data_IF_654614037262
#
_entry.id   IF_654614037262
#
_cell.length_a   1.000
_cell.length_b   1.000
_cell.length_c   1.000
_cell.angle_alpha   90.00
_cell.angle_beta   90.00
_cell.angle_gamma   90.00
#
_symmetry.space_group_name_H-M   'P 1'
#
loop_
_entity.id
_entity.type
_entity.pdbx_description
1 polymer ?
#
# COMPACT_ATOMS: atom_id res chain seq x y z
N UNK A 1 16.29 4.18 21.42
CA UNK A 1 15.36 4.07 20.18
C UNK A 1 14.90 5.79 20.70
N UNK A 2 14.52 6.27 19.05
CA UNK A 2 13.86 7.50 18.83
C UNK A 2 12.23 7.33 18.46
N UNK A 3 11.84 8.74 18.35
CA UNK A 3 10.59 8.52 18.35
C UNK A 3 9.82 8.49 16.93
N UNK A 4 10.70 8.03 15.98
CA UNK A 4 10.38 7.58 14.78
C UNK A 4 10.80 5.69 14.66
N UNK A 5 11.48 5.61 15.35
CA UNK A 5 11.60 4.14 15.48
C UNK A 5 10.37 3.62 16.53
N UNK A 6 10.30 4.25 17.05
CA UNK A 6 9.02 3.72 18.11
C UNK A 6 7.24 3.86 17.72
N UNK A 7 7.20 4.81 16.15
CA UNK A 7 6.37 5.01 15.38
C UNK A 7 6.18 3.97 14.65
N UNK A 8 7.50 3.84 14.07
CA UNK A 8 7.58 2.14 13.11
C UNK A 8 7.29 1.13 13.73
N UNK A 9 7.95 1.02 15.09
CA UNK A 9 7.37 -0.30 15.84
C UNK A 9 5.96 -0.63 16.23
N UNK A 10 5.18 0.48 16.03
CA UNK A 10 4.05 0.44 16.58
C UNK A 10 3.00 -0.09 15.36
N UNK A 11 3.88 -0.05 14.34
CA UNK A 11 2.77 0.05 12.79
C UNK A 11 3.08 -1.41 11.74
N UNK A 12 4.49 -1.62 12.02
CA UNK A 12 5.34 -2.41 11.30
C UNK A 12 4.84 -3.87 11.06
N UNK A 13 3.85 -4.40 11.71
CA UNK A 13 3.67 -6.01 11.79
C UNK A 13 2.12 -5.73 11.38
N UNK A 14 1.85 -4.48 10.94
CA UNK A 14 0.41 -5.11 9.96
C UNK A 14 0.53 -4.44 8.62
N UNK A 15 1.83 -4.21 8.11
CA UNK A 15 2.49 -3.65 7.07
C UNK A 15 2.69 -5.27 6.16
N UNK A 16 2.23 -5.12 4.85
CA UNK A 16 2.28 -6.21 4.69
C UNK A 16 2.44 -6.28 2.40
N UNK A 17 3.20 -7.49 2.15
CA UNK A 17 3.03 -6.84 0.60
C UNK A 17 2.04 -7.77 0.11
N UNK A 18 1.88 -7.28 -1.33
CA UNK A 18 1.02 -7.68 -1.78
C UNK A 18 1.37 -7.82 -3.18
N UNK A 19 1.33 -9.40 -3.27
CA UNK A 19 1.70 -9.94 -4.58
C UNK A 19 0.24 -10.30 -5.52
N UNK A 20 0.66 -9.81 -6.95
CA UNK A 20 -0.58 -10.49 -7.97
C UNK A 20 0.18 -11.38 -9.15
N UNK A 21 -0.78 -12.19 -9.20
CA UNK A 21 -0.16 -12.76 -10.68
C UNK A 21 -1.34 -12.63 -11.88
N UNK A 22 -0.74 -12.45 -13.12
CA UNK A 22 -1.71 -12.88 -14.46
C UNK A 22 -1.58 -14.17 -15.20
N UNK A 23 -2.78 -14.39 -15.47
CA UNK A 23 -2.45 -15.12 -16.62
C UNK A 23 -1.63 -15.18 -17.94
N UNK A 24 -0.41 -16.36 -17.83
CA UNK A 24 0.16 -16.69 -18.94
C UNK A 24 -0.36 -17.27 -20.26
N UNK A 25 -1.74 -16.56 -20.27
CA UNK A 25 -2.67 -17.42 -21.48
C UNK A 25 -2.58 -16.82 -23.09
N UNK A 26 -1.42 -16.56 -23.24
CA UNK A 26 -0.48 -16.25 -24.35
C UNK A 26 0.82 -16.37 -25.22
N UNK A 27 1.28 -17.64 -24.60
CA UNK A 27 1.74 -17.78 -26.06
C UNK A 27 2.36 -19.50 -25.96
N UNK A 28 1.89 -19.86 -26.92
CA UNK A 28 2.50 -21.08 -28.07
C UNK A 28 2.68 -22.11 -27.06
N UNK A 29 2.17 -23.15 -27.13
CA UNK A 29 2.06 -25.20 -26.95
C UNK A 29 3.77 -25.29 -27.12
N UNK A 30 4.32 -25.22 -26.00
CA UNK A 30 5.86 -26.15 -25.88
C UNK A 30 6.21 -25.82 -24.28
N UNK A 31 6.19 -26.96 -23.79
CA UNK A 31 6.89 -27.08 -22.15
C UNK A 31 6.19 -26.28 -21.29
N UNK A 32 5.88 -27.49 -20.33
CA UNK A 32 5.43 -27.84 -19.22
C UNK A 32 6.55 -27.43 -18.14
N UNK A 33 6.76 -26.48 -17.60
CA UNK A 33 7.64 -26.35 -16.01
C UNK A 33 6.91 -25.44 -14.91
N UNK A 34 6.40 -26.37 -13.81
CA UNK A 34 5.39 -25.77 -13.08
C UNK A 34 6.79 -25.42 -12.41
N UNK A 35 7.21 -23.44 -12.67
CA UNK A 35 7.53 -22.91 -11.98
C UNK A 35 6.66 -21.60 -11.07
N UNK A 36 6.15 -21.95 -10.18
CA UNK A 36 4.91 -21.13 -9.28
C UNK A 36 5.25 -19.57 -9.40
N UNK A 37 6.79 -19.79 -9.47
CA UNK A 37 7.26 -17.62 -9.28
C UNK A 37 7.27 -17.34 -10.71
N UNK A 38 7.00 -18.06 -11.67
CA UNK A 38 6.81 -17.23 -13.15
C UNK A 38 5.81 -16.69 -13.45
N UNK A 39 5.08 -15.73 -12.78
CA UNK A 39 3.53 -15.49 -13.15
C UNK A 39 3.04 -13.58 -12.19
N UNK A 40 4.28 -13.68 -11.25
CA UNK A 40 4.06 -12.88 -10.35
C UNK A 40 4.33 -11.53 -11.62
N UNK A 41 2.89 -10.58 -11.47
CA UNK A 41 2.65 -9.33 -12.30
C UNK A 41 2.55 -8.12 -12.12
N UNK A 42 2.74 -7.86 -10.27
CA UNK A 42 3.49 -6.71 -9.44
C UNK A 42 2.93 -7.51 -8.32
N UNK A 43 3.83 -6.22 -7.18
CA UNK A 43 4.00 -6.42 -6.47
C UNK A 43 3.84 -4.81 -5.97
N UNK A 44 3.79 -4.60 -4.29
CA UNK A 44 3.27 -3.31 -3.82
C UNK A 44 3.27 -3.64 -2.07
N UNK A 45 2.78 -2.48 -1.17
CA UNK A 45 2.32 -3.00 -0.25
C UNK A 45 1.01 -2.53 0.59
N UNK A 46 0.62 -2.98 1.56
CA UNK A 46 -0.86 -2.70 2.16
C UNK A 46 -0.86 -2.47 3.64
N UNK A 47 -1.40 -2.50 4.39
CA UNK A 47 -2.07 -1.84 5.07
C UNK A 47 -2.67 -2.67 6.44
N UNK A 48 -3.18 -3.46 6.95
CA UNK A 48 -4.10 -4.36 7.95
C UNK A 48 -4.81 -3.25 8.94
N UNK A 49 -5.83 -2.59 8.56
CA UNK A 49 -6.51 -1.75 9.43
C UNK A 49 -7.72 -1.91 10.21
N UNK A 50 -8.52 -3.57 9.56
CA UNK A 50 -9.36 -4.04 10.57
C UNK A 50 -9.61 -5.23 10.60
N UNK A 51 -9.68 -5.92 11.74
CA UNK A 51 -10.10 -7.26 12.18
C UNK A 51 -11.66 -6.77 12.36
N UNK A 52 -12.66 -8.13 11.60
CA UNK A 52 -14.02 -8.14 11.59
C UNK A 52 -14.86 -9.60 11.22
N UNK A 53 -15.44 -10.45 12.10
CA UNK A 53 -15.93 -11.41 12.10
C UNK A 53 -14.67 -12.56 12.08
N UNK A 54 -15.02 -12.96 10.60
CA UNK A 54 -13.87 -13.94 10.07
C UNK A 54 -12.40 -13.20 9.12
N UNK A 55 -12.82 -11.88 9.12
CA UNK A 55 -11.90 -11.53 7.95
C UNK A 55 -10.92 -10.17 8.53
N UNK A 56 -9.69 -9.99 8.13
CA UNK A 56 -9.12 -9.19 8.11
C UNK A 56 -8.76 -8.31 7.44
N UNK A 57 -8.93 -6.56 7.09
CA UNK A 57 -9.25 -6.00 5.84
C UNK A 57 -7.82 -5.23 5.69
N UNK A 58 -7.11 -5.20 4.37
CA UNK A 58 -6.23 -4.76 4.33
C UNK A 58 -6.22 -3.50 3.22
N UNK A 59 -5.36 -2.54 3.09
CA UNK A 59 -5.44 -1.28 1.95
C UNK A 59 -4.68 -1.74 1.46
N UNK A 60 -4.49 -0.99 -0.11
CA UNK A 60 -3.68 -1.23 -1.04
C UNK A 60 -3.82 -0.21 -1.88
N UNK A 61 -3.23 -0.53 -2.92
CA UNK A 61 -3.66 0.69 -4.10
C UNK A 61 -4.19 -0.09 -5.52
N UNK A 62 -5.24 0.38 -6.17
CA UNK A 62 -5.89 -0.46 -6.89
C UNK A 62 -4.94 -0.57 -8.48
N UNK A 63 -3.99 -0.18 -8.74
CA UNK A 63 -3.10 -0.26 -9.57
C UNK A 63 -2.15 -1.87 -9.40
N UNK A 64 -1.79 -1.73 -7.82
CA UNK A 64 -1.39 -3.24 -7.74
C UNK A 64 -2.25 -4.35 -8.42
N UNK A 65 -3.44 -4.35 -7.87
CA UNK A 65 -4.45 -5.65 -7.95
C UNK A 65 -5.20 -5.40 -8.82
N UNK A 66 -5.18 -4.35 -10.19
CA UNK A 66 -5.94 -4.12 -10.98
C UNK A 66 -5.43 -5.05 -12.32
N UNK A 67 -6.30 -6.35 -12.99
CA UNK A 67 -5.91 -7.25 -13.62
C UNK A 67 -5.81 -8.34 -13.26
N UNK A 68 -5.53 -8.59 -11.70
CA UNK A 68 -4.82 -9.86 -11.28
C UNK A 68 -5.76 -10.91 -11.07
N UNK A 69 -5.69 -12.33 -11.27
CA UNK A 69 -6.70 -13.23 -11.40
C UNK A 69 -6.45 -13.77 -9.99
N UNK A 70 -5.11 -13.31 -9.21
CA UNK A 70 -4.68 -14.44 -7.97
C UNK A 70 -4.14 -12.88 -7.00
N UNK A 71 -4.58 -12.93 -5.95
CA UNK A 71 -3.83 -12.11 -4.89
C UNK A 71 -3.24 -12.80 -3.75
N UNK A 72 -2.15 -12.75 -3.19
CA UNK A 72 -1.26 -13.44 -2.55
C UNK A 72 -0.85 -12.12 -1.26
N UNK A 73 -1.28 -12.16 0.16
CA UNK A 73 -0.84 -11.59 0.45
C UNK A 73 0.68 -12.16 2.08
N UNK A 74 1.94 -11.41 1.58
CA UNK A 74 2.99 -11.55 2.38
C UNK A 74 3.01 -11.12 3.86
N UNK A 75 2.93 -11.91 4.86
CA UNK A 75 2.64 -11.40 6.01
C UNK A 75 3.70 -10.86 6.71
N UNK A 76 4.34 -9.62 7.73
CA UNK A 76 5.35 -9.89 8.56
C UNK A 76 6.03 -10.38 9.33
N UNK A 77 5.12 -11.95 9.33
CA UNK A 77 6.08 -12.90 10.04
C UNK A 77 6.60 -13.95 9.00
N UNK A 78 6.22 -13.45 7.94
CA UNK A 78 6.66 -14.45 6.81
C UNK A 78 5.25 -15.84 5.76
N UNK A 79 4.51 -15.14 6.56
CA UNK A 79 3.30 -16.21 6.37
C UNK A 79 2.69 -15.95 4.71
N UNK A 80 2.78 -16.35 4.03
CA UNK A 80 2.08 -15.75 2.59
C UNK A 80 0.39 -16.73 2.44
N UNK A 81 -0.65 -15.95 2.30
CA UNK A 81 -2.20 -16.00 2.56
C UNK A 81 -2.93 -15.76 1.43
N UNK A 82 -3.98 -16.14 1.15
CA UNK A 82 -4.80 -15.61 -0.38
C UNK A 82 -5.42 -14.35 -0.41
N UNK A 83 -5.92 -13.63 -0.65
CA UNK A 83 -6.54 -12.28 -0.41
C UNK A 83 -7.86 -12.62 -1.24
N UNK A 84 -8.38 -11.70 -1.01
CA UNK A 84 -9.63 -11.57 -1.44
C UNK A 84 -9.97 -10.21 -1.82
N UNK A 85 -10.03 -9.47 -3.40
CA UNK A 85 -10.71 -8.08 -3.63
C UNK A 85 -12.08 -7.69 -2.83
N UNK A 86 -12.14 -7.21 -1.91
CA UNK A 86 -13.45 -6.95 -1.36
C UNK A 86 -14.04 -5.85 -2.40
N UNK A 87 -12.99 -4.46 -2.24
CA UNK A 87 -13.12 -3.27 -3.69
C UNK A 87 -12.00 -2.25 -3.79
N UNK A 88 -12.65 -1.71 -5.00
CA UNK A 88 -11.22 -1.16 -5.60
C UNK A 88 -12.12 0.43 -6.16
N UNK A 89 -11.54 1.35 -5.82
CA UNK A 89 -11.26 2.52 -6.86
C UNK A 89 -10.59 3.24 -7.35
N UNK A 90 -10.74 3.16 -9.16
CA UNK A 90 -9.62 3.96 -9.88
C UNK A 90 -9.31 5.38 -9.69
N UNK A 91 -10.08 6.13 -9.21
CA UNK A 91 -10.16 7.47 -8.39
C UNK A 91 -9.32 8.09 -7.77
N UNK A 92 -9.39 7.30 -6.86
CA UNK A 92 -8.67 7.30 -5.54
C UNK A 92 -7.50 6.22 -5.30
N UNK A 93 -7.26 5.59 -6.66
CA UNK A 93 -6.24 4.51 -6.16
C UNK A 93 -6.65 3.63 -5.34
N UNK A 94 -7.31 3.57 -4.47
CA UNK A 94 -7.27 2.49 -3.12
C UNK A 94 -8.55 1.50 -3.62
N UNK A 95 -7.58 0.28 -2.98
CA UNK A 95 -8.16 -0.73 -3.14
C UNK A 95 -8.42 -1.54 -1.85
N UNK A 96 -9.18 -2.76 -0.92
CA UNK A 96 -9.61 -3.34 -0.10
C UNK A 96 -9.47 -4.92 -0.65
N UNK A 97 -8.29 -5.42 0.37
CA UNK A 97 -7.98 -6.92 -0.03
C UNK A 97 -8.48 -7.39 1.28
N UNK A 98 -9.51 -8.14 1.48
CA UNK A 98 -9.59 -9.44 2.42
C UNK A 98 -8.73 -10.44 2.82
N UNK A 99 -8.49 -11.08 4.07
CA UNK A 99 -7.46 -12.35 4.45
C UNK A 99 -8.29 -12.87 5.79
N UNK A 100 -7.68 -13.96 5.91
CA UNK A 100 -8.70 -14.59 6.68
C UNK A 100 -8.09 -14.02 8.66
N UNK A 101 -9.02 -13.69 9.48
CA UNK A 101 -8.98 -12.81 10.20
C UNK A 101 -7.58 -13.82 11.54
N UNK A 102 -7.52 -15.21 11.80
CA UNK A 102 -6.28 -15.62 12.25
C UNK A 102 -5.36 -15.29 12.18
N UNK A 103 -5.60 -14.97 10.50
CA UNK A 103 -3.46 -14.59 10.21
C UNK A 103 -3.07 -13.30 10.67
N UNK A 104 -4.37 -12.61 10.52
CA UNK A 104 -3.61 -10.91 11.09
C UNK A 104 -3.48 -10.84 12.27
N UNK A 105 -1.86 -10.80 12.68
CA UNK A 105 -1.36 -10.65 14.03
C UNK A 105 -1.19 -8.57 14.50
N UNK A 106 -1.99 -7.97 13.62
CA UNK A 106 -1.57 -6.42 14.03
C UNK A 106 -2.67 -5.88 13.42
N UNK A 107 -3.15 -4.82 14.02
CA UNK A 107 -3.91 -3.95 13.03
C UNK A 107 -3.60 -2.15 13.07
N UNK A 108 -3.16 -1.79 12.54
CA UNK A 108 -2.86 -0.41 12.37
C UNK A 108 -4.32 0.41 12.67
N UNK A 109 -3.87 1.54 13.95
CA UNK A 109 -4.86 2.76 13.88
C UNK A 109 -4.75 3.76 12.41
N UNK A 110 -6.04 4.19 12.20
CA UNK A 110 -6.25 5.31 11.41
C UNK A 110 -6.15 6.78 11.99
N UNK A 111 -4.91 7.70 11.81
CA UNK A 111 -5.26 9.18 12.44
C UNK A 111 -6.26 10.40 11.55
N UNK A 112 -6.54 11.59 11.61
CA UNK A 112 -7.11 12.16 10.99
C UNK A 112 -6.22 13.07 10.66
N UNK A 113 -6.36 13.02 8.98
CA UNK A 113 -5.69 13.91 8.16
C UNK A 113 -6.28 14.99 7.55
N UNK A 114 -7.31 15.58 8.60
CA UNK A 114 -8.04 17.08 8.29
C UNK A 114 -7.33 17.32 9.38
N UNK A 115 -6.57 17.26 9.82
CA UNK A 115 -6.08 17.98 11.49
C UNK A 115 -4.77 17.66 11.44
N UNK A 116 -3.97 17.09 9.76
CA UNK A 116 -2.34 17.53 9.97
C UNK A 116 -1.81 18.80 9.84
N UNK A 117 -0.70 19.02 9.99
CA UNK A 117 -0.04 20.39 10.15
C UNK A 117 1.13 20.69 9.16
N UNK A 118 1.45 21.29 8.41
CA UNK A 118 2.27 21.45 6.94
C UNK A 118 3.89 21.42 8.27
N UNK A 119 4.62 20.54 7.93
CA UNK A 119 5.98 20.48 8.61
C UNK A 119 6.11 19.31 9.61
N UNK A 120 4.68 19.00 9.72
CA UNK A 120 4.53 17.74 10.76
C UNK A 120 5.60 16.28 9.80
N UNK A 121 6.10 15.54 11.07
CA UNK A 121 6.71 14.43 10.58
C UNK A 121 5.91 13.09 9.76
N UNK A 122 6.23 12.63 8.73
CA UNK A 122 5.29 11.70 8.07
C UNK A 122 6.57 10.65 7.77
N UNK A 123 5.99 9.42 7.53
CA UNK A 123 6.96 8.13 7.95
C UNK A 123 5.75 7.20 6.69
N UNK A 124 6.95 6.66 6.05
CA UNK A 124 6.50 6.04 4.90
C UNK A 124 7.45 4.45 5.07
N UNK A 125 5.93 3.65 5.34
CA UNK A 125 6.46 2.36 5.32
C UNK A 125 5.95 1.50 4.26
N UNK A 126 6.39 0.34 4.03
CA UNK A 126 6.28 -0.45 2.56
C UNK A 126 7.22 -1.87 3.15
N UNK A 127 6.39 -3.11 2.72
CA UNK A 127 7.51 -4.28 2.64
C UNK A 127 7.64 -5.20 1.17
N UNK A 128 8.66 -4.34 0.56
CA UNK A 128 8.89 -5.17 -0.68
C UNK A 128 9.33 -6.35 -0.46
N UNK A 129 9.02 -7.43 -1.45
CA UNK A 129 9.87 -8.82 -1.80
C UNK A 129 10.33 -9.68 -0.32
N UNK A 130 9.10 -9.76 0.34
CA UNK A 130 9.54 -10.76 1.21
C UNK A 130 9.99 -10.55 2.90
N UNK A 131 10.70 -11.46 3.28
CA UNK A 131 11.23 -10.93 4.84
C UNK A 131 12.61 -10.20 4.34
N UNK A 132 13.56 -10.37 3.32
CA UNK A 132 14.93 -9.69 3.27
C UNK A 132 15.16 -8.49 3.20
N UNK A 133 13.61 -7.55 2.83
CA UNK A 133 13.32 -6.22 2.52
C UNK A 133 12.33 -5.79 3.21
N UNK A 134 11.85 -6.66 4.32
CA UNK A 134 10.62 -5.96 5.33
C UNK A 134 10.92 -4.80 6.20
N UNK A 135 9.43 -4.01 5.53
CA UNK A 135 9.83 -2.48 6.50
C UNK A 135 11.13 -2.09 5.86
N UNK A 136 10.75 -1.30 4.44
CA UNK A 136 10.99 -0.39 3.73
C UNK A 136 10.60 1.05 4.63
N UNK A 137 11.71 1.32 4.96
CA UNK A 137 11.04 3.00 5.65
C UNK A 137 11.45 4.35 5.09
N UNK A 138 10.91 5.19 4.97
CA UNK A 138 11.56 6.63 4.78
C UNK A 138 11.15 7.55 5.61
N UNK A 139 11.63 8.77 5.39
CA UNK A 139 10.85 9.78 6.58
C UNK A 139 11.03 11.02 6.00
N UNK A 140 10.10 11.88 6.27
CA UNK A 140 9.80 13.22 5.62
C UNK A 140 9.00 14.09 6.29
N UNK A 141 8.76 15.29 5.81
CA UNK A 141 6.92 15.93 6.60
C UNK A 141 6.24 15.76 5.46
N UNK A 142 4.87 16.79 6.37
CA UNK A 142 3.89 16.67 5.13
C UNK A 142 3.77 18.40 4.85
N UNK A 143 4.19 18.06 3.44
CA UNK A 143 4.64 19.41 2.57
C UNK A 143 3.46 20.14 2.26
N UNK A 144 2.27 19.55 2.35
CA UNK A 144 1.32 20.52 2.02
C UNK A 144 -0.32 19.65 2.15
N UNK A 145 -1.32 20.03 2.81
CA UNK A 145 -2.41 19.52 3.03
C UNK A 145 -3.40 19.70 1.69
N UNK A 146 -3.66 18.65 1.09
CA UNK A 146 -4.98 17.95 0.59
C UNK A 146 -4.79 19.16 -1.18
N UNK A 147 -3.94 18.84 -2.15
CA UNK A 147 -3.53 19.58 -3.23
C UNK A 147 -4.38 18.96 -3.94
N UNK A 148 -5.61 19.42 -4.99
CA UNK A 148 -5.72 19.07 -5.91
C UNK A 148 -4.55 18.79 -7.44
N UNK A 149 -4.58 17.30 -7.20
CA UNK A 149 -3.51 16.76 -8.28
C UNK A 149 -4.42 15.85 -9.61
N UNK A 150 -4.09 15.83 -11.04
CA UNK A 150 -4.67 15.49 -11.50
C UNK A 150 -3.76 14.37 -12.19
N UNK A 151 -4.65 13.55 -12.24
CA UNK A 151 -3.95 11.98 -12.78
C UNK A 151 -4.67 11.44 -14.00
N UNK A 152 -3.69 10.75 -14.62
CA UNK A 152 -4.34 9.61 -15.69
C UNK A 152 -4.90 8.39 -15.88
N UNK A 153 -6.03 7.98 -15.37
CA UNK A 153 -6.37 6.89 -15.02
C UNK A 153 -6.26 5.65 -16.28
N UNK A 154 -5.76 4.65 -15.81
CA UNK A 154 -5.52 3.69 -17.02
C UNK A 154 -6.73 3.55 -18.54
N UNK A 155 -7.65 3.80 -18.03
CA UNK A 155 -8.74 4.46 -18.93
C UNK A 155 -8.18 5.26 -19.93
N UNK A 156 -7.06 6.36 -19.53
CA UNK A 156 -7.19 7.48 -20.22
C UNK A 156 -7.76 8.62 -19.73
N UNK A 157 -8.96 8.50 -18.73
CA UNK A 157 -9.61 9.77 -18.44
C UNK A 157 -9.00 10.56 -17.45
N UNK A 158 -9.01 11.99 -17.41
CA UNK A 158 -8.29 12.41 -16.33
C UNK A 158 -8.62 12.81 -15.20
N UNK A 159 -8.69 12.22 -13.96
CA UNK A 159 -8.93 12.58 -12.70
C UNK A 159 -8.56 13.37 -12.12
N UNK A 160 -9.07 14.30 -10.90
CA UNK A 160 -9.02 15.15 -9.94
C UNK A 160 -9.01 14.66 -8.68
N UNK A 161 -8.36 14.36 -8.06
CA UNK A 161 -8.34 13.73 -6.45
C UNK A 161 -7.12 14.41 -5.46
N UNK A 162 -7.71 14.59 -4.50
CA UNK A 162 -7.01 15.21 -2.97
C UNK A 162 -6.12 14.58 -2.97
N UNK A 163 -5.16 14.84 -2.80
CA UNK A 163 -3.84 14.30 -2.18
C UNK A 163 -2.94 15.26 -0.76
N UNK A 164 -2.39 14.38 -0.43
CA UNK A 164 -1.63 14.83 0.43
C UNK A 164 0.16 15.11 -0.07
N UNK A 165 1.06 15.99 0.29
CA UNK A 165 1.97 15.74 -0.34
C UNK A 165 3.00 15.95 0.85
N UNK A 166 3.75 14.57 0.42
CA UNK A 166 5.81 14.60 1.75
C UNK A 166 6.71 14.64 0.64
N UNK A 167 7.88 15.21 1.20
CA UNK A 167 9.42 14.88 0.75
C UNK A 167 9.84 13.36 1.02
N UNK A 168 9.03 12.86 1.98
CA UNK A 168 9.33 11.21 2.48
C UNK A 168 9.43 10.56 0.80
N UNK A 169 10.95 9.95 0.49
CA UNK A 169 10.51 8.85 -0.99
C UNK A 169 9.78 8.02 -0.91
N UNK A 170 8.98 7.97 -2.03
CA UNK A 170 7.90 7.10 -2.38
C UNK A 170 8.47 6.61 -3.48
N UNK A 171 8.37 5.21 -3.74
CA UNK A 171 8.37 4.28 -4.37
C UNK A 171 7.89 2.64 -4.66
N UNK A 172 8.28 2.34 -5.97
CA UNK A 172 7.49 0.95 -6.18
C UNK A 172 7.30 0.16 -4.96
N UNK A 173 8.43 -0.01 -4.22
CA UNK A 173 8.69 -0.94 -2.99
C UNK A 173 7.62 -0.71 -1.65
N UNK A 174 7.37 0.95 -1.44
CA UNK A 174 6.63 1.61 -0.75
C UNK A 174 5.30 1.81 -0.91
N UNK A 175 5.00 1.81 -2.24
CA UNK A 175 3.77 1.90 -2.91
C UNK A 175 2.45 0.62 -2.29
N UNK A 176 1.28 1.50 -2.01
CA UNK A 176 0.17 1.31 -1.13
C UNK A 176 0.55 0.66 0.07
N UNK A 177 1.59 0.82 0.39
CA UNK A 177 1.94 0.82 2.23
C UNK A 177 1.87 2.16 2.99
N UNK A 178 0.99 2.62 3.98
CA UNK A 178 1.01 3.63 4.97
C UNK A 178 2.09 4.54 5.13
N UNK A 179 1.28 5.74 5.32
CA UNK A 179 2.18 6.84 5.40
C UNK A 179 1.80 7.44 7.25
N UNK A 180 2.52 7.71 7.80
CA UNK A 180 2.24 7.40 9.32
C UNK A 180 2.47 8.98 10.11
N UNK A 181 1.76 9.13 11.12
CA UNK A 181 2.51 10.74 11.87
C UNK A 181 3.42 9.51 12.60
N UNK A 182 4.03 10.72 13.79
CA UNK A 182 4.84 10.49 14.70
C UNK A 182 4.28 9.59 16.13
N UNK A 183 2.99 9.49 16.15
CA UNK A 183 2.35 8.81 17.06
C UNK A 183 1.88 7.29 16.41
N UNK A 184 2.81 6.68 15.20
CA UNK A 184 2.04 5.33 14.29
C UNK A 184 0.49 5.22 14.13
N UNK A 185 0.03 6.51 13.70
CA UNK A 185 -1.36 6.50 13.18
C UNK A 185 -0.99 6.95 11.35
N UNK A 186 -1.65 5.91 11.08
CA UNK A 186 -2.42 5.94 9.29
C UNK A 186 -2.96 7.29 8.62
N UNK A 187 -2.02 8.20 8.32
CA UNK A 187 -2.15 9.41 7.89
C UNK A 187 -2.94 9.56 6.54
N UNK A 188 -2.00 8.34 5.19
CA UNK A 188 -2.53 8.49 4.29
C UNK A 188 -1.84 7.09 3.54
N UNK A 189 -2.17 6.60 1.94
CA UNK A 189 -1.92 5.86 1.69
C UNK A 189 -0.49 5.83 0.22
N UNK A 190 0.54 5.46 0.07
CA UNK A 190 1.16 6.26 -0.59
C UNK A 190 1.15 5.53 -1.80
N UNK A 191 0.99 5.82 -2.93
CA UNK A 191 1.14 6.07 -4.43
C UNK A 191 2.16 6.35 -5.64
N UNK A 192 2.51 5.64 -5.76
CA UNK A 192 3.95 5.78 -6.93
C UNK A 192 3.14 6.55 -8.39
N UNK A 193 2.22 6.18 -8.81
CA UNK A 193 1.57 6.77 -9.73
C UNK A 193 1.10 8.27 -9.64
N UNK A 194 1.22 9.16 -8.30
CA UNK A 194 1.09 10.64 -7.94
C UNK A 194 2.35 11.14 -8.12
N UNK A 195 3.63 10.56 -8.14
CA UNK A 195 5.02 11.40 -8.34
C UNK A 195 4.57 12.06 -9.82
N UNK A 196 4.48 13.13 -9.34
CA UNK A 196 4.91 13.91 -10.95
C UNK A 196 5.59 15.02 -10.76
N UNK A 197 7.15 14.99 -11.54
CA UNK A 197 7.94 16.43 -11.32
C UNK A 197 8.62 16.61 -10.15
N UNK A 198 9.24 15.14 -9.24
CA UNK A 198 10.19 15.27 -8.27
C UNK A 198 9.54 15.41 -7.30
N UNK A 199 7.90 15.62 -6.93
CA UNK A 199 7.57 15.90 -5.82
C UNK A 199 6.73 14.42 -5.73
N UNK A 200 6.33 14.10 -4.38
CA UNK A 200 6.03 13.05 -4.20
C UNK A 200 4.97 13.04 -3.19
N UNK A 201 3.81 12.90 -4.01
CA UNK A 201 2.34 12.86 -3.46
C UNK A 201 1.66 11.45 -2.82
N UNK A 202 0.96 11.86 -1.77
CA UNK A 202 0.22 10.65 -1.34
C UNK A 202 -1.18 10.79 -1.10
N UNK A 203 -2.24 9.85 -1.14
CA UNK A 203 -3.51 9.89 -1.04
C UNK A 203 -4.03 9.90 0.29
N UNK A 204 -4.73 11.17 0.46
CA UNK A 204 -4.93 11.21 2.55
C UNK A 204 -6.43 10.54 1.84
N UNK A 205 -6.45 9.88 3.05
CA UNK A 205 -7.93 9.17 3.36
C UNK A 205 -8.54 10.06 4.82
N UNK A 206 -9.68 10.66 3.98
CA UNK A 206 -10.74 11.52 4.37
C UNK A 206 -11.40 10.15 5.19
N UNK A 207 -11.64 10.24 6.31
CA UNK A 207 -12.44 10.06 6.93
C UNK A 207 -13.44 10.30 7.81
#
# INVERSE_FOLDING_TARGET
TTSTSEAVDKVKNAVVSVITYSDSSNQGVFEKEENPDSQISSEGSGVIYKKEGKYAYLVTNTHVINGAKKVDILLADGNKVPGEVVGSDVYSDIAVVRISADKAKAVAEFGDSNQLTVGETAIAIGSPLGTDYANSVTQGIISSQGRNVKLKADNGQNISTRALQTDAAINPGNSGGPLINIQGQVIGITSSKISNNGQTSVEGMGF
#
